data_IF_654010432601
#
_entry.id   IF_654010432601
#
_cell.length_a   1.000
_cell.length_b   1.000
_cell.length_c   1.000
_cell.angle_alpha   90.00
_cell.angle_beta   90.00
_cell.angle_gamma   90.00
#
_symmetry.space_group_name_H-M   'P 1'
#
loop_
_entity.id
_entity.type
_entity.pdbx_description
1 polymer ?
#
# COMPACT_ATOMS: atom_id res chain seq x y z
N UNK A 1 -29.44 -35.29 -18.59
CA UNK A 1 -30.18 -33.86 -18.56
C UNK A 1 -29.81 -34.09 -16.90
N UNK A 2 -28.97 -33.01 -16.55
CA UNK A 2 -28.62 -31.68 -16.63
C UNK A 2 -28.93 -31.23 -15.25
N UNK A 3 -28.99 -31.23 -14.49
CA UNK A 3 -29.00 -30.30 -13.24
C UNK A 3 -28.26 -28.72 -13.42
N UNK A 4 -28.56 -27.73 -13.32
CA UNK A 4 -28.05 -26.87 -14.22
C UNK A 4 -28.01 -26.27 -12.66
N UNK A 5 -26.68 -26.07 -11.86
CA UNK A 5 -26.63 -25.88 -10.14
C UNK A 5 -26.00 -24.24 -10.92
N UNK A 6 -27.42 -23.59 -10.33
CA UNK A 6 -27.24 -22.22 -10.62
C UNK A 6 -26.38 -21.68 -9.67
N UNK A 7 -25.02 -20.76 -10.04
CA UNK A 7 -23.72 -20.70 -10.00
C UNK A 7 -23.96 -19.65 -8.33
N UNK A 8 -23.77 -20.38 -7.20
CA UNK A 8 -23.89 -19.79 -6.22
C UNK A 8 -22.93 -18.25 -6.30
N UNK A 9 -23.72 -17.38 -6.01
CA UNK A 9 -22.99 -15.83 -5.78
C UNK A 9 -22.47 -15.80 -4.51
N UNK A 10 -20.95 -15.69 -4.51
CA UNK A 10 -20.29 -15.80 -2.84
C UNK A 10 -19.72 -14.39 -2.98
N UNK A 11 -19.86 -13.82 -1.72
CA UNK A 11 -18.90 -12.20 -1.78
C UNK A 11 -17.26 -12.59 -1.03
N UNK A 12 -16.74 -11.98 -1.82
CA UNK A 12 -15.47 -11.95 -1.61
C UNK A 12 -14.75 -12.12 0.11
N UNK A 13 -15.28 -11.67 1.20
CA UNK A 13 -15.35 -12.01 2.32
C UNK A 13 -15.59 -13.49 2.96
N UNK A 14 -17.23 -14.12 2.28
CA UNK A 14 -17.20 -15.55 2.35
C UNK A 14 -16.22 -16.61 1.97
N UNK A 15 -15.81 -15.83 0.63
CA UNK A 15 -14.93 -17.15 0.40
C UNK A 15 -13.70 -17.10 1.16
N UNK A 16 -12.96 -15.86 1.61
CA UNK A 16 -11.85 -15.68 2.58
C UNK A 16 -12.01 -16.38 4.02
N UNK A 17 -13.19 -16.24 4.44
CA UNK A 17 -12.93 -16.88 5.77
C UNK A 17 -13.68 -18.45 5.32
N UNK A 18 -13.69 -18.82 4.35
CA UNK A 18 -13.47 -20.36 3.92
C UNK A 18 -12.20 -20.70 3.41
N UNK A 19 -11.43 -19.93 3.17
CA UNK A 19 -9.66 -20.51 3.16
C UNK A 19 -9.27 -20.35 4.37
N UNK A 20 -9.60 -19.48 5.10
CA UNK A 20 -9.34 -19.59 6.50
C UNK A 20 -9.53 -20.54 7.32
N UNK A 21 -11.23 -21.10 7.49
CA UNK A 21 -11.49 -22.52 7.60
C UNK A 21 -10.30 -23.61 7.05
N UNK A 22 -10.14 -23.27 5.96
CA UNK A 22 -9.38 -24.88 5.37
C UNK A 22 -7.70 -24.60 5.60
N UNK A 23 -6.96 -23.44 5.58
CA UNK A 23 -6.04 -23.61 6.58
C UNK A 23 -6.22 -23.88 8.06
N UNK A 24 -7.23 -23.95 8.76
CA UNK A 24 -7.24 -24.27 9.61
C UNK A 24 -7.45 -25.90 10.13
N UNK A 25 -8.55 -25.97 9.22
CA UNK A 25 -8.36 -27.45 9.39
C UNK A 25 -7.52 -28.41 8.89
N UNK A 26 -6.51 -27.76 7.74
CA UNK A 26 -5.43 -28.20 6.75
C UNK A 26 -5.41 -29.27 6.34
N UNK A 27 -6.56 -28.71 5.61
CA UNK A 27 -7.27 -29.70 4.55
C UNK A 27 -6.93 -29.20 2.55
N UNK A 28 -5.67 -29.05 3.02
CA UNK A 28 -5.34 -28.77 1.48
C UNK A 28 -3.51 -28.20 1.55
N UNK A 29 -3.03 -27.80 0.43
CA UNK A 29 -1.79 -27.42 0.49
C UNK A 29 -1.70 -25.70 0.86
N UNK A 30 -1.52 -25.34 2.11
CA UNK A 30 -1.45 -24.47 2.84
C UNK A 30 -0.38 -23.42 2.13
N UNK A 31 0.84 -23.70 1.50
CA UNK A 31 1.28 -22.65 1.00
C UNK A 31 0.44 -21.88 0.03
N UNK A 32 -0.31 -22.83 -1.16
CA UNK A 32 -1.19 -22.27 -2.32
C UNK A 32 -2.54 -21.25 -1.35
N UNK A 33 -2.99 -21.75 -0.56
CA UNK A 33 -4.32 -21.49 0.57
C UNK A 33 -3.89 -20.17 0.90
N UNK A 34 -2.59 -19.63 1.62
CA UNK A 34 -1.63 -18.48 1.85
C UNK A 34 -1.82 -17.53 0.45
N UNK A 35 -0.92 -18.29 -0.30
CA UNK A 35 -1.09 -17.31 -2.01
C UNK A 35 -1.86 -17.01 -2.35
N UNK A 36 -3.26 -17.91 -2.42
CA UNK A 36 -4.60 -17.37 -2.84
C UNK A 36 -5.56 -16.02 -1.72
N UNK A 37 -5.54 -16.76 -0.50
CA UNK A 37 -5.68 -15.47 0.64
C UNK A 37 -5.11 -14.12 0.48
N UNK A 38 -3.62 -14.35 -0.04
CA UNK A 38 -2.75 -12.94 -0.32
C UNK A 38 -3.53 -12.29 -1.33
N UNK A 39 -3.52 -13.22 -2.54
CA UNK A 39 -4.29 -12.79 -4.04
C UNK A 39 -5.98 -11.82 -3.59
N UNK A 40 -6.43 -12.86 -3.04
CA UNK A 40 -8.14 -12.21 -2.24
C UNK A 40 -7.94 -10.84 -1.35
N UNK A 41 -7.06 -10.76 -0.61
CA UNK A 41 -6.89 -9.55 0.25
C UNK A 41 -6.49 -8.27 -0.56
N UNK A 42 -5.66 -8.44 -1.57
CA UNK A 42 -4.98 -7.59 -2.65
C UNK A 42 -5.70 -7.19 -3.93
N UNK A 43 -7.27 -7.77 -3.98
CA UNK A 43 -7.76 -7.17 -4.51
C UNK A 43 -7.83 -8.41 -6.32
N UNK A 44 -6.67 -9.01 -6.26
CA UNK A 44 -6.66 -9.56 -7.65
C UNK A 44 -6.86 -10.37 -8.33
N UNK A 45 -7.44 -10.63 -9.58
CA UNK A 45 -8.05 -11.30 -10.40
C UNK A 45 -6.79 -12.89 -9.99
N UNK A 46 -7.60 -13.81 -9.66
CA UNK A 46 -7.16 -15.45 -9.13
C UNK A 46 -7.10 -15.81 -10.36
N UNK A 47 -5.35 -16.62 -10.61
CA UNK A 47 -5.34 -17.69 -11.56
C UNK A 47 -6.29 -18.11 -11.90
N UNK A 48 -6.48 -19.37 -13.06
CA UNK A 48 -7.47 -19.77 -13.33
C UNK A 48 -7.11 -21.18 -12.78
N UNK A 49 -5.71 -21.63 -12.74
CA UNK A 49 -5.46 -22.90 -11.74
C UNK A 49 -5.75 -22.42 -10.31
N UNK A 50 -5.93 -21.38 -10.11
CA UNK A 50 -6.20 -21.02 -8.08
C UNK A 50 -7.89 -20.97 -8.38
N UNK A 51 -8.64 -20.91 -8.95
CA UNK A 51 -9.72 -20.44 -9.18
C UNK A 51 -10.26 -22.11 -9.07
N UNK A 52 -9.89 -23.03 -10.04
CA UNK A 52 -10.26 -24.51 -10.29
C UNK A 52 -9.51 -25.35 -9.30
N UNK A 53 -8.68 -24.89 -8.24
CA UNK A 53 -8.30 -25.74 -7.25
C UNK A 53 -9.11 -25.33 -5.97
N UNK A 54 -9.89 -23.92 -5.53
CA UNK A 54 -10.72 -23.52 -4.72
C UNK A 54 -12.21 -24.50 -5.46
N UNK A 55 -12.93 -23.92 -6.37
CA UNK A 55 -13.88 -24.41 -6.68
C UNK A 55 -13.85 -26.35 -6.58
N UNK A 56 -13.30 -26.93 -6.66
CA UNK A 56 -12.64 -28.74 -6.22
C UNK A 56 -12.59 -28.84 -5.30
N UNK A 57 -11.71 -27.67 -3.95
CA UNK A 57 -12.06 -27.79 -2.41
C UNK A 57 -13.58 -27.24 -1.77
N UNK A 58 -14.48 -26.08 -2.51
CA UNK A 58 -15.66 -25.94 -2.18
C UNK A 58 -17.01 -26.73 -2.53
N UNK A 59 -16.60 -27.64 -3.62
CA UNK A 59 -17.59 -28.01 -4.11
C UNK A 59 -18.58 -27.50 -4.97
N UNK A 60 -18.18 -26.17 -5.58
CA UNK A 60 -19.33 -25.19 -6.29
C UNK A 60 -18.30 -24.19 -7.00
N UNK A 61 -19.09 -24.30 -7.98
CA UNK A 61 -18.85 -22.67 -8.99
C UNK A 61 -19.48 -21.66 -8.42
N UNK A 62 -18.46 -20.22 -8.14
CA UNK A 62 -18.61 -19.21 -7.43
C UNK A 62 -17.55 -17.88 -8.72
N UNK A 63 -18.60 -17.03 -8.52
CA UNK A 63 -18.31 -15.91 -9.14
C UNK A 63 -18.03 -14.70 -7.94
N UNK A 64 -16.65 -14.43 -8.13
CA UNK A 64 -16.03 -13.43 -7.00
C UNK A 64 -16.83 -12.09 -7.54
N UNK A 65 -17.67 -11.85 -6.71
CA UNK A 65 -18.00 -10.18 -6.81
C UNK A 65 -17.64 -9.92 -5.79
N UNK A 66 -16.39 -8.43 -6.16
CA UNK A 66 -15.44 -7.50 -5.38
C UNK A 66 -16.64 -6.34 -5.00
N UNK A 67 -17.22 -6.83 -3.62
CA UNK A 67 -17.59 -5.51 -2.70
C UNK A 67 -16.43 -4.49 -2.58
N UNK A 68 -16.23 -3.82 -3.41
CA UNK A 68 -15.88 -2.63 -3.21
C UNK A 68 -15.72 -1.41 -3.94
N UNK A 69 -16.95 -1.63 -4.98
CA UNK A 69 -16.97 0.04 -5.31
C UNK A 69 -17.68 0.93 -4.64
N UNK A 70 -17.11 1.88 -3.62
CA UNK A 70 -18.25 2.85 -3.15
C UNK A 70 -19.07 3.30 -3.76
N UNK A 71 -20.47 3.37 -3.56
CA UNK A 71 -21.31 4.08 -3.77
C UNK A 71 -21.41 5.17 -4.76
N UNK A 72 -21.90 4.76 -5.89
CA UNK A 72 -21.74 5.98 -7.20
C UNK A 72 -22.36 6.95 -6.52
N UNK A 73 -21.26 8.18 -6.30
CA UNK A 73 -21.64 9.25 -5.47
C UNK A 73 -22.85 10.47 -6.23
N UNK A 74 -24.04 10.29 -6.23
CA UNK A 74 -24.80 11.08 -6.70
C UNK A 74 -24.40 12.31 -7.99
N UNK A 75 -23.44 13.03 -7.23
CA UNK A 75 -22.63 13.66 -7.61
C UNK A 75 -21.45 13.66 -8.49
N UNK A 76 -21.13 12.28 -8.67
CA UNK A 76 -20.29 11.98 -9.86
C UNK A 76 -21.14 11.38 -11.05
N UNK A 77 -22.02 10.84 -11.11
CA UNK A 77 -23.23 10.68 -12.93
C UNK A 77 -23.71 12.27 -12.81
N UNK A 78 -23.83 12.84 -11.94
CA UNK A 78 -24.05 14.54 -12.39
C UNK A 78 -23.21 15.41 -12.95
N UNK A 79 -21.62 15.27 -12.47
CA UNK A 79 -20.83 15.66 -13.11
C UNK A 79 -20.50 15.15 -14.51
N UNK A 80 -20.37 14.05 -14.51
CA UNK A 80 -20.65 13.08 -15.59
C UNK A 80 -21.69 13.74 -17.08
N UNK A 81 -22.77 14.13 -16.39
CA UNK A 81 -23.46 14.49 -17.31
C UNK A 81 -23.50 15.75 -17.53
N UNK A 82 -23.04 16.23 -16.85
CA UNK A 82 -22.63 17.87 -17.53
C UNK A 82 -21.40 17.88 -18.44
N UNK A 83 -20.32 17.10 -18.40
CA UNK A 83 -19.55 16.37 -19.02
C UNK A 83 -19.77 16.30 -20.69
N UNK A 84 -20.50 15.76 -20.27
CA UNK A 84 -21.42 14.96 -21.88
C UNK A 84 -22.52 15.70 -22.36
N UNK A 85 -22.93 16.56 -21.28
CA UNK A 85 -24.03 17.68 -22.52
C UNK A 85 -23.15 18.75 -22.59
N UNK A 86 -22.26 18.98 -22.36
CA UNK A 86 -20.89 20.34 -22.68
C UNK A 86 -21.53 21.50 -21.59
N UNK A 87 -22.04 21.29 -20.84
CA UNK A 87 -23.06 22.61 -20.10
C UNK A 87 -21.81 22.83 -18.50
N UNK A 88 -20.80 23.49 -19.23
CA UNK A 88 -19.59 24.05 -17.96
C UNK A 88 -18.49 24.36 -18.97
N UNK A 89 -17.03 24.63 -18.00
CA UNK A 89 -16.26 24.59 -18.52
C UNK A 89 -15.46 22.50 -18.22
N UNK A 90 -15.36 21.96 -19.80
CA UNK A 90 -14.95 20.71 -18.91
C UNK A 90 -13.65 20.50 -18.54
N UNK A 91 -12.45 21.27 -18.53
CA UNK A 91 -11.77 21.53 -17.25
C UNK A 91 -11.82 21.53 -16.45
N UNK A 92 -12.32 22.14 -15.87
CA UNK A 92 -12.88 22.57 -14.42
C UNK A 92 -13.59 21.32 -13.65
N UNK A 93 -14.74 20.87 -14.99
CA UNK A 93 -15.68 19.62 -14.62
C UNK A 93 -14.72 18.51 -14.72
N UNK A 94 -13.65 18.45 -15.10
CA UNK A 94 -12.68 16.73 -14.60
C UNK A 94 -12.14 16.85 -13.60
N UNK A 95 -11.74 18.40 -13.61
CA UNK A 95 -10.95 18.64 -12.00
C UNK A 95 -11.76 18.12 -10.90
N UNK A 96 -12.61 18.78 -10.67
CA UNK A 96 -14.17 18.68 -9.85
C UNK A 96 -14.56 17.20 -9.96
N UNK A 97 -14.16 16.17 -11.01
CA UNK A 97 -14.88 14.49 -11.01
C UNK A 97 -13.86 13.92 -9.91
N UNK A 98 -12.07 14.51 -10.53
CA UNK A 98 -11.50 14.21 -10.51
C UNK A 98 -10.77 14.18 -8.84
N UNK A 99 -11.77 15.28 -8.08
CA UNK A 99 -11.68 15.41 -6.45
C UNK A 99 -12.67 14.83 -5.90
N UNK A 100 -13.82 14.94 -6.27
CA UNK A 100 -15.05 13.71 -5.92
C UNK A 100 -14.57 12.23 -5.80
N UNK A 101 -14.32 11.62 -6.95
CA UNK A 101 -13.95 10.33 -6.81
C UNK A 101 -12.46 9.95 -5.97
N UNK A 102 -11.62 11.00 -5.35
CA UNK A 102 -10.76 10.69 -4.64
C UNK A 102 -11.57 11.10 -3.60
N UNK A 103 -12.38 11.21 -3.15
CA UNK A 103 -12.98 11.39 -1.51
C UNK A 103 -12.73 13.14 -1.22
N UNK A 104 -12.29 14.08 -1.71
CA UNK A 104 -11.71 15.05 -1.23
C UNK A 104 -13.32 16.28 -1.65
N UNK A 105 -13.18 16.84 -0.41
CA UNK A 105 -13.77 18.31 -0.20
C UNK A 105 -13.44 19.29 -1.45
N UNK A 106 -14.30 19.82 -2.25
CA UNK A 106 -14.58 20.88 -3.35
C UNK A 106 -13.98 22.35 -2.69
N UNK A 107 -13.29 23.18 -2.85
CA UNK A 107 -13.36 24.27 -2.86
C UNK A 107 -14.97 25.11 -2.55
N UNK A 108 -14.98 25.84 -2.10
CA UNK A 108 -16.25 26.67 -2.01
C UNK A 108 -16.56 27.08 -3.11
N UNK A 109 -15.79 27.76 -3.82
CA UNK A 109 -15.70 28.39 -5.82
C UNK A 109 -16.38 27.43 -6.41
N UNK A 110 -16.09 26.29 -5.97
CA UNK A 110 -16.63 24.90 -7.30
C UNK A 110 -17.89 24.39 -6.98
N UNK A 111 -17.72 24.11 -5.74
CA UNK A 111 -19.21 23.76 -4.95
C UNK A 111 -20.80 24.82 -5.34
N UNK A 112 -20.69 26.09 -5.61
CA UNK A 112 -20.81 27.17 -5.69
C UNK A 112 -20.95 27.23 -7.44
N UNK A 113 -20.63 26.67 -7.92
CA UNK A 113 -20.18 26.55 -9.85
C UNK A 113 -21.15 25.35 -10.01
N UNK A 114 -20.93 24.15 -9.40
CA UNK A 114 -21.76 23.03 -9.70
C UNK A 114 -23.16 23.15 -9.22
N UNK A 115 -23.29 23.76 -7.84
CA UNK A 115 -24.63 23.82 -7.23
C UNK A 115 -25.85 25.19 -9.01
N UNK A 116 -24.75 25.51 -9.06
CA UNK A 116 -25.26 26.62 -9.86
C UNK A 116 -25.69 26.10 -11.87
N UNK A 117 -24.89 25.04 -12.47
CA UNK A 117 -25.27 24.64 -13.15
C UNK A 117 -25.97 23.82 -12.86
N UNK A 118 -26.13 22.73 -12.20
CA UNK A 118 -27.06 21.86 -11.62
C UNK A 118 -29.18 22.28 -11.64
N UNK A 119 -28.78 23.79 -10.80
CA UNK A 119 -29.39 24.62 -11.13
C UNK A 119 -30.19 24.55 -12.05
N UNK A 120 -29.46 25.24 -13.26
CA UNK A 120 -29.73 25.36 -14.62
C UNK A 120 -30.32 24.70 -15.37
N UNK A 121 -29.65 23.38 -14.74
CA UNK A 121 -30.11 22.61 -15.53
C UNK A 121 -31.77 21.79 -15.35
N UNK A 122 -32.36 21.72 -14.05
CA UNK A 122 -33.35 21.93 -13.67
C UNK A 122 -33.98 22.77 -13.83
N UNK A 123 -33.24 24.11 -14.12
CA UNK A 123 -35.06 25.21 -14.35
C UNK A 123 -35.33 25.26 -16.05
N UNK A 124 -34.96 24.81 -16.77
CA UNK A 124 -35.55 24.23 -18.37
C UNK A 124 -36.77 23.26 -17.59
N UNK A 125 -37.86 23.08 -16.60
CA UNK A 125 -38.43 21.80 -16.33
C UNK A 125 -38.99 23.24 -14.88
N UNK A 126 -39.22 24.12 -14.64
CA UNK A 126 -40.39 24.90 -14.17
C UNK A 126 -39.86 26.13 -13.98
N UNK A 127 -40.55 26.60 -14.32
CA UNK A 127 -41.01 28.77 -14.25
C UNK A 127 -42.47 28.62 -13.39
N UNK A 128 -42.49 28.93 -12.05
CA UNK A 128 -42.87 29.86 -11.60
C UNK A 128 -42.75 30.36 -9.52
N UNK A 129 -43.08 31.73 -9.28
CA UNK A 129 -43.16 32.16 -7.81
C UNK A 129 -41.74 32.43 -7.62
N UNK A 130 -41.61 33.94 -7.26
CA UNK A 130 -41.18 35.16 -5.86
C UNK A 130 -41.03 34.82 -4.90
N UNK A 131 -40.13 34.71 -3.89
CA UNK A 131 -40.23 36.56 -4.29
C UNK A 131 -39.40 37.50 -2.59
N UNK A 132 -38.68 38.42 -3.15
CA UNK A 132 -37.77 38.96 -1.81
C UNK A 132 -36.78 38.62 -0.91
N UNK A 133 -36.21 39.09 -0.65
CA UNK A 133 -35.44 40.40 0.24
C UNK A 133 -35.14 39.38 1.89
N UNK A 134 -34.21 39.77 3.09
CA UNK A 134 -33.38 40.73 2.61
C UNK A 134 -32.12 40.77 3.38
N UNK A 135 -31.19 41.60 3.63
CA UNK A 135 -30.19 41.91 4.25
C UNK A 135 -29.60 41.18 5.79
N UNK A 136 -28.17 41.24 6.01
CA UNK A 136 -27.25 42.81 6.19
C UNK A 136 -26.16 42.18 7.09
N UNK A 137 -24.64 42.29 6.39
CA UNK A 137 -23.88 43.55 6.90
C UNK A 137 -23.19 43.10 8.03
N UNK A 138 -21.59 42.91 7.99
CA UNK A 138 -20.37 43.48 8.22
C UNK A 138 -19.21 43.56 7.26
N UNK A 139 -18.67 44.00 6.39
CA UNK A 139 -18.00 45.24 7.57
C UNK A 139 -16.53 44.52 7.74
N UNK A 140 -14.93 45.39 7.24
CA UNK A 140 -14.60 46.29 6.75
C UNK A 140 -13.44 46.24 6.24
N UNK A 141 -12.50 46.40 5.41
CA UNK A 141 -12.55 47.64 4.28
C UNK A 141 -11.09 47.42 3.41
N UNK A 142 -11.68 47.80 2.34
CA UNK A 142 -11.15 48.66 1.07
C UNK A 142 -9.35 48.94 1.48
N UNK A 143 -8.49 48.86 0.20
CA UNK A 143 -8.97 50.36 -0.98
C UNK A 143 -8.26 49.30 -1.93
N UNK A 144 -8.52 49.96 -3.10
CA UNK A 144 -8.63 49.70 -4.50
C UNK A 144 -7.78 51.70 -4.66
N UNK A 145 -6.56 51.89 -5.81
CA UNK A 145 -6.88 53.06 -6.44
C UNK A 145 -6.46 52.50 -7.78
N UNK A 146 -6.38 52.12 -9.14
CA UNK A 146 -7.28 53.21 -9.92
C UNK A 146 -6.22 54.52 -10.60
N UNK A 147 -6.35 53.07 -11.74
CA UNK A 147 -5.89 54.75 -13.02
C UNK A 147 -4.89 55.54 -13.38
N UNK A 148 -3.94 55.03 -14.45
CA UNK A 148 -3.34 55.94 -15.65
C UNK A 148 -2.85 57.39 -15.29
N UNK A 149 -1.33 57.14 -15.72
CA UNK A 149 -0.93 58.78 -16.17
C UNK A 149 0.07 58.40 -17.59
N UNK A 150 -0.78 58.20 -18.53
CA UNK A 150 -0.10 58.44 -20.35
C UNK A 150 1.02 59.41 -19.96
N UNK A 151 2.23 59.43 -19.83
CA UNK A 151 3.38 60.16 -19.96
C UNK A 151 3.37 60.54 -21.75
N UNK A 152 2.76 61.66 -22.08
CA UNK A 152 3.05 62.15 -23.22
C UNK A 152 4.26 62.82 -23.31
N UNK A 153 5.30 63.08 -24.35
CA UNK A 153 6.34 63.71 -24.32
C UNK A 153 5.86 64.86 -24.51
N UNK A 154 5.75 65.78 -23.80
CA UNK A 154 5.65 67.54 -24.04
C UNK A 154 6.59 68.28 -24.97
N UNK A 155 6.50 67.86 -26.35
CA UNK A 155 7.05 69.00 -27.18
C UNK A 155 6.65 69.99 -27.58
N UNK A 156 7.19 70.68 -26.38
CA UNK A 156 6.94 72.39 -26.68
C UNK A 156 8.28 72.95 -27.71
N UNK A 157 7.38 72.72 -28.92
CA UNK A 157 8.06 73.37 -30.25
C UNK A 157 7.78 74.71 -29.67
N UNK A 158 8.80 75.25 -28.97
CA UNK A 158 8.45 77.22 -29.20
C UNK A 158 9.69 77.39 -30.30
N UNK A 159 8.89 77.30 -31.56
CA UNK A 159 9.07 77.91 -32.62
C UNK A 159 8.77 79.37 -32.04
N UNK A 160 9.32 80.21 -31.04
CA UNK A 160 10.01 81.69 -31.47
C UNK A 160 10.26 82.29 -31.95
N UNK A 161 9.17 82.78 -33.19
CA UNK A 161 9.19 83.98 -34.29
C UNK A 161 10.25 84.97 -33.63
N UNK A 162 11.35 85.33 -34.01
CA UNK A 162 11.77 86.72 -33.86
C UNK A 162 11.33 88.04 -34.51
N UNK A 163 10.40 88.21 -34.27
CA UNK A 163 9.68 89.75 -34.51
C UNK A 163 10.72 90.75 -34.21
N UNK A 164 11.24 91.30 -34.82
CA UNK A 164 12.41 91.95 -33.78
C UNK A 164 11.38 93.17 -33.25
N UNK A 165 11.42 93.87 -31.73
CA UNK A 165 10.68 94.79 -31.53
C UNK A 165 11.28 96.24 -31.97
N UNK A 166 10.01 96.49 -32.94
CA UNK A 166 10.71 97.87 -33.30
C UNK A 166 10.79 99.02 -32.44
N UNK A 167 12.04 99.69 -31.76
CA UNK A 167 12.43 100.15 -30.73
C UNK A 167 12.10 101.59 -31.66
N UNK A 168 11.04 102.38 -31.45
CA UNK A 168 10.97 103.47 -31.58
C UNK A 168 11.63 104.42 -30.50
N UNK A 169 12.83 104.55 -30.43
CA UNK A 169 13.05 105.63 -29.32
C UNK A 169 13.86 106.25 -30.98
N UNK A 170 13.39 107.74 -30.27
CA UNK A 170 14.34 108.40 -31.30
C UNK A 170 15.97 109.33 -30.00
N UNK A 171 16.90 108.50 -31.13
CA UNK A 171 18.19 108.41 -29.91
C UNK A 171 18.59 110.07 -29.34
N UNK A 172 19.04 110.42 -27.85
CA UNK A 172 19.06 111.93 -27.62
C UNK A 172 19.92 112.59 -28.55
N UNK A 173 19.56 113.69 -28.69
CA UNK A 173 20.49 114.74 -29.67
C UNK A 173 22.25 114.92 -28.89
N UNK A 174 22.98 114.53 -29.59
CA UNK A 174 24.02 114.42 -29.00
C UNK A 174 24.80 113.07 -28.74
N UNK A 175 24.31 112.16 -29.64
CA UNK A 175 24.60 110.71 -30.04
C UNK A 175 25.64 110.62 -31.33
N UNK A 176 26.82 110.35 -31.00
CA UNK A 176 27.45 110.58 -32.10
C UNK A 176 27.76 108.68 -32.12
N UNK A 177 27.88 108.08 -33.17
CA UNK A 177 28.08 107.00 -33.56
C UNK A 177 29.19 106.81 -33.50
N UNK A 178 29.81 105.71 -32.82
CA UNK A 178 31.66 105.64 -32.20
C UNK A 178 32.08 105.98 -34.29
N UNK A 179 33.01 106.55 -34.28
CA UNK A 179 34.01 106.07 -35.98
C UNK A 179 33.89 104.85 -36.20
N UNK A 180 34.18 103.91 -37.30
CA UNK A 180 34.01 102.80 -37.60
C UNK A 180 34.83 101.92 -36.74
N UNK A 181 35.21 101.73 -35.87
CA UNK A 181 35.57 99.94 -35.23
C UNK A 181 35.71 98.53 -35.40
N UNK A 182 35.73 98.76 -37.02
CA UNK A 182 35.60 97.28 -38.26
C UNK A 182 36.67 96.28 -37.44
N UNK A 183 37.89 96.64 -36.59
CA UNK A 183 38.16 95.45 -35.51
C UNK A 183 37.48 95.08 -34.28
N UNK A 184 36.68 95.81 -34.14
CA UNK A 184 35.70 95.36 -32.26
C UNK A 184 34.91 94.94 -33.15
N UNK A 185 33.84 95.29 -34.41
CA UNK A 185 33.10 94.15 -35.14
C UNK A 185 33.24 92.68 -35.45
N UNK A 186 34.78 93.27 -36.37
CA UNK A 186 35.45 91.71 -37.31
C UNK A 186 35.88 90.68 -35.63
N UNK A 187 36.32 91.13 -34.64
CA UNK A 187 36.31 90.46 -33.36
C UNK A 187 35.18 89.56 -32.68
N UNK A 188 34.18 90.49 -32.61
CA UNK A 188 33.05 90.07 -32.43
C UNK A 188 32.30 89.03 -33.61
N UNK A 189 32.90 88.93 -34.56
CA UNK A 189 32.27 87.56 -35.72
C UNK A 189 33.33 86.68 -35.23
N UNK A 190 34.72 86.73 -35.16
CA UNK A 190 35.20 85.92 -35.45
C UNK A 190 34.96 85.01 -33.59
N UNK A 191 34.47 85.52 -32.52
CA UNK A 191 34.12 84.97 -31.33
C UNK A 191 32.54 84.27 -31.55
N UNK A 192 32.02 84.76 -32.23
CA UNK A 192 30.60 84.13 -33.05
C UNK A 192 30.63 83.14 -33.28
N UNK A 193 32.09 82.73 -34.67
CA UNK A 193 32.03 81.62 -35.01
C UNK A 193 32.73 80.57 -34.18
N UNK A 194 33.80 80.85 -33.66
CA UNK A 194 34.36 80.08 -32.13
C UNK A 194 33.19 79.46 -31.91
N UNK A 195 32.02 80.26 -31.05
CA UNK A 195 31.23 79.50 -30.46
C UNK A 195 30.55 79.04 -30.87
N UNK A 196 30.44 79.02 -32.41
CA UNK A 196 28.80 78.31 -33.23
C UNK A 196 29.83 77.01 -33.14
N UNK A 197 31.24 77.34 -33.35
CA UNK A 197 32.23 75.74 -33.55
C UNK A 197 32.25 74.89 -32.34
N UNK A 198 32.15 75.44 -31.15
CA UNK A 198 32.17 74.76 -30.07
C UNK A 198 31.05 74.22 -29.52
N UNK A 199 29.90 74.72 -29.73
CA UNK A 199 28.47 74.68 -30.11
C UNK A 199 28.14 73.48 -30.87
N UNK A 200 28.68 73.23 -31.63
CA UNK A 200 28.57 72.00 -32.92
C UNK A 200 29.17 70.55 -32.11
N UNK A 201 30.60 71.01 -31.02
CA UNK A 201 31.06 69.75 -30.44
C UNK A 201 30.49 69.44 -29.47
N UNK A 202 30.06 70.84 -28.32
CA UNK A 202 28.69 70.44 -27.70
C UNK A 202 27.44 69.61 -27.93
N UNK A 203 27.00 69.54 -29.09
CA UNK A 203 26.07 69.14 -29.77
C UNK A 203 26.39 67.44 -30.12
N UNK A 204 27.65 67.40 -30.77
CA UNK A 204 28.22 65.94 -31.12
C UNK A 204 28.85 65.05 -29.34
N UNK A 205 29.00 65.89 -28.53
CA UNK A 205 29.49 65.29 -27.46
C UNK A 205 28.10 64.78 -26.49
N UNK A 206 27.14 65.85 -26.67
CA UNK A 206 25.91 64.98 -25.91
C UNK A 206 24.98 64.24 -26.91
N UNK A 207 25.28 64.04 -28.56
CA UNK A 207 24.63 62.91 -28.82
C UNK A 207 25.68 61.29 -28.18
N UNK A 208 26.82 61.94 -28.40
CA UNK A 208 27.78 60.57 -27.83
C UNK A 208 27.30 60.22 -26.66
N UNK A 209 27.07 60.93 -25.12
CA UNK A 209 26.48 60.79 -23.88
C UNK A 209 25.02 60.27 -24.04
N UNK A 210 24.26 60.67 -24.87
CA UNK A 210 22.86 59.80 -25.28
C UNK A 210 23.17 58.30 -25.52
N UNK A 211 23.58 57.61 -26.98
CA UNK A 211 24.53 56.56 -27.04
C UNK A 211 24.97 55.56 -26.05
N UNK A 212 25.84 56.22 -25.37
CA UNK A 212 26.50 55.62 -24.35
C UNK A 212 25.20 55.21 -22.28
N UNK A 213 24.37 56.33 -22.75
CA UNK A 213 23.37 55.94 -21.91
C UNK A 213 22.22 54.98 -22.25
N UNK A 214 22.03 54.86 -23.54
CA UNK A 214 21.27 53.93 -24.18
C UNK A 214 21.84 52.54 -23.84
N UNK A 215 23.38 52.52 -24.50
CA UNK A 215 23.74 51.03 -24.28
C UNK A 215 24.11 51.31 -22.26
N UNK A 216 24.67 52.04 -22.01
CA UNK A 216 24.20 51.74 -20.07
C UNK A 216 22.72 50.80 -19.84
N UNK A 217 21.96 52.12 -20.35
CA UNK A 217 20.50 51.45 -19.38
C UNK A 217 20.60 50.05 -20.23
N UNK A 218 20.68 49.26 -21.25
CA UNK A 218 20.68 48.32 -22.24
C UNK A 218 21.80 46.74 -21.09
N UNK A 219 22.50 47.27 -20.88
CA UNK A 219 23.81 46.52 -19.48
C UNK A 219 22.93 46.33 -18.12
N UNK A 220 22.13 47.47 -17.70
CA UNK A 220 21.49 46.82 -16.60
C UNK A 220 20.71 46.12 -16.68
N UNK A 221 19.80 46.59 -17.65
CA UNK A 221 18.26 45.70 -18.25
C UNK A 221 19.39 44.18 -17.90
N UNK A 222 19.59 44.14 -18.91
CA UNK A 222 20.32 42.48 -19.26
C UNK A 222 21.09 42.11 -17.67
N UNK A 223 21.66 42.65 -17.05
CA UNK A 223 22.25 42.21 -15.84
C UNK A 223 20.92 41.91 -15.00
N UNK A 224 20.19 42.34 -14.87
CA UNK A 224 18.91 42.20 -14.36
C UNK A 224 18.45 41.15 -14.35
N UNK A 225 18.18 40.98 -15.68
CA UNK A 225 17.70 39.55 -16.22
C UNK A 225 18.37 38.41 -16.03
N UNK A 226 19.96 38.30 -16.02
CA UNK A 226 20.59 37.72 -15.69
C UNK A 226 20.64 37.41 -14.03
N UNK A 227 20.68 38.13 -13.21
CA UNK A 227 20.54 38.00 -11.70
C UNK A 227 19.52 37.45 -11.52
N UNK A 228 18.24 37.29 -12.07
CA UNK A 228 16.77 36.74 -11.94
C UNK A 228 16.80 35.58 -12.46
N UNK A 229 17.89 35.44 -13.73
CA UNK A 229 17.19 33.82 -13.90
C UNK A 229 18.41 32.99 -12.96
N UNK A 230 19.88 33.49 -12.78
CA UNK A 230 20.36 32.81 -11.72
C UNK A 230 19.97 32.52 -10.41
N UNK A 231 18.86 33.69 -9.80
CA UNK A 231 17.88 33.12 -8.59
C UNK A 231 16.90 32.52 -8.73
N UNK A 232 16.62 32.19 -9.43
CA UNK A 232 16.02 31.05 -10.33
C UNK A 232 16.09 29.87 -10.53
N UNK A 233 17.54 29.43 -11.04
CA UNK A 233 17.95 28.03 -10.95
C UNK A 233 18.64 28.08 -9.83
N UNK A 234 19.06 29.07 -8.80
CA UNK A 234 19.67 28.77 -7.51
C UNK A 234 18.31 27.95 -6.79
N UNK A 235 17.04 28.72 -6.83
CA UNK A 235 15.78 28.15 -6.09
C UNK A 235 15.59 26.72 -6.80
N UNK A 236 15.38 26.85 -7.72
CA UNK A 236 15.44 25.03 -8.26
C UNK A 236 16.11 23.99 -7.76
N UNK A 237 17.78 24.25 -7.79
CA UNK A 237 18.56 23.44 -7.50
C UNK A 237 18.83 23.23 -5.62
N UNK A 238 18.21 24.23 -5.14
CA UNK A 238 18.11 24.02 -3.55
C UNK A 238 17.09 23.47 -3.38
N UNK A 239 15.58 23.42 -4.39
CA UNK A 239 14.35 22.78 -4.01
C UNK A 239 14.77 21.12 -4.28
N UNK A 240 15.64 21.08 -5.56
CA UNK A 240 15.96 19.33 -5.91
C UNK A 240 16.68 18.88 -4.64
N UNK A 241 17.80 19.56 -3.95
CA UNK A 241 18.67 19.23 -3.53
C UNK A 241 17.77 18.97 -1.63
N UNK A 242 16.72 19.46 -1.69
CA UNK A 242 16.25 19.14 -0.46
C UNK A 242 15.60 17.55 -1.24
N UNK A 243 15.23 17.59 -1.71
CA UNK A 243 14.49 16.33 -2.26
C UNK A 243 14.96 15.31 -2.29
N UNK A 244 16.57 15.57 -2.76
CA UNK A 244 17.35 14.09 -2.91
C UNK A 244 18.08 13.69 -1.79
N UNK A 245 18.14 14.77 -0.28
CA UNK A 245 18.37 14.79 1.12
C UNK A 245 17.34 13.99 1.64
N UNK A 246 15.85 14.20 1.43
CA UNK A 246 14.76 13.26 1.74
C UNK A 246 15.26 12.05 1.38
N UNK A 247 15.33 11.86 0.23
CA UNK A 247 14.73 10.23 -0.34
C UNK A 247 16.72 9.46 0.15
N UNK A 248 17.74 10.28 0.41
CA UNK A 248 18.82 10.06 0.64
C UNK A 248 18.60 9.07 2.60
N UNK A 249 17.86 10.26 3.43
CA UNK A 249 17.39 9.89 4.49
C UNK A 249 16.13 8.97 4.79
N UNK A 250 14.99 8.71 3.86
CA UNK A 250 14.24 7.57 3.97
C UNK A 250 15.29 6.05 3.55
N UNK A 251 16.23 6.28 2.21
CA UNK A 251 17.03 5.04 2.38
C UNK A 251 18.08 4.52 3.35
N UNK A 252 18.52 5.96 4.22
CA UNK A 252 19.07 5.62 5.25
C UNK A 252 18.51 4.87 6.46
N UNK A 253 17.57 5.11 6.54
CA UNK A 253 16.50 4.71 7.86
C UNK A 253 16.00 3.41 7.34
N UNK A 254 15.62 2.97 5.98
CA UNK A 254 15.40 1.66 5.51
C UNK A 254 16.93 0.32 5.48
N UNK A 255 17.96 1.47 5.30
CA UNK A 255 19.09 0.61 5.46
C UNK A 255 19.21 0.13 6.92
N UNK A 256 19.38 0.82 7.85
CA UNK A 256 19.22 0.60 9.15
C UNK A 256 18.75 -0.36 9.90
N UNK A 257 17.16 -0.23 9.17
CA UNK A 257 16.17 -1.43 9.20
C UNK A 257 16.79 -2.70 9.12
N UNK A 258 17.35 -3.11 8.04
CA UNK A 258 17.73 -4.08 6.94
C UNK A 258 18.94 -4.77 8.00
N UNK A 259 19.93 -4.24 8.54
CA UNK A 259 21.03 -3.98 9.72
C UNK A 259 20.36 -4.66 10.65
N UNK A 260 19.35 -3.91 11.09
CA UNK A 260 18.74 -4.69 12.46
C UNK A 260 18.16 -5.96 12.22
N UNK A 261 17.23 -6.07 11.34
CA UNK A 261 16.68 -7.48 10.92
C UNK A 261 17.74 -8.69 10.77
N UNK A 262 18.86 -8.15 10.09
CA UNK A 262 19.65 -9.05 9.84
C UNK A 262 20.33 -9.84 10.76
N UNK A 263 20.66 -8.53 11.67
CA UNK A 263 21.16 -9.22 13.13
C UNK A 263 20.34 -10.00 13.77
N UNK A 264 19.26 -9.91 13.87
CA UNK A 264 18.19 -10.80 14.43
C UNK A 264 17.90 -11.97 13.93
N UNK A 265 17.93 -12.00 12.55
CA UNK A 265 17.71 -13.46 11.39
C UNK A 265 19.19 -14.25 12.07
N UNK A 266 20.62 -13.46 12.40
CA UNK A 266 21.45 -14.05 12.77
C UNK A 266 21.38 -14.84 13.90
N UNK A 267 20.56 -14.17 15.04
CA UNK A 267 20.66 -14.51 16.51
C UNK A 267 19.74 -16.13 16.56
N UNK A 268 18.59 -16.37 15.75
CA UNK A 268 17.82 -16.73 15.31
C UNK A 268 18.01 -18.15 14.89
N UNK A 269 19.20 -17.82 14.01
CA UNK A 269 19.83 -18.98 13.29
C UNK A 269 21.13 -19.85 13.79
N UNK A 270 21.35 -19.00 14.95
CA UNK A 270 22.22 -19.45 15.75
C UNK A 270 21.33 -20.25 17.52
N UNK A 271 20.21 -19.51 17.55
CA UNK A 271 19.31 -20.35 18.88
C UNK A 271 19.24 -21.84 17.52
N UNK A 272 18.67 -21.72 17.03
CA UNK A 272 17.98 -22.86 15.85
C UNK A 272 18.94 -23.82 15.83
N UNK A 273 20.23 -23.23 15.50
CA UNK A 273 21.08 -24.52 15.02
C UNK A 273 21.63 -25.10 16.62
N UNK A 274 21.33 -24.55 17.36
CA UNK A 274 21.82 -25.40 19.05
C UNK A 274 20.30 -26.33 19.65
N UNK A 275 19.26 -25.34 19.06
CA UNK A 275 18.06 -26.19 18.86
C UNK A 275 18.31 -27.68 18.55
N UNK A 276 18.41 -27.54 16.94
CA UNK A 276 19.25 -28.72 16.32
C UNK A 276 19.82 -29.66 16.84
N UNK A 277 21.10 -29.54 17.35
CA UNK A 277 21.61 -29.92 18.02
C UNK A 277 21.73 -30.64 19.38
N UNK A 278 20.63 -30.63 19.92
CA UNK A 278 19.68 -30.68 21.27
C UNK A 278 19.24 -31.85 20.71
N UNK A 279 18.23 -31.58 19.67
CA UNK A 279 16.92 -32.89 19.23
C UNK A 279 18.09 -33.96 18.63
N UNK A 280 19.28 -33.73 17.98
CA UNK A 280 19.75 -34.98 17.63
C UNK A 280 20.41 -35.89 18.68
N UNK A 281 21.00 -35.22 18.90
CA UNK A 281 21.02 -36.22 20.16
C UNK A 281 20.50 -36.35 21.22
N UNK A 282 18.86 -36.00 21.61
CA UNK A 282 17.77 -36.78 22.65
C UNK A 282 16.99 -37.94 21.20
N UNK A 283 17.26 -37.41 20.12
CA UNK A 283 16.98 -38.45 19.09
C UNK A 283 17.78 -39.92 19.01
N UNK A 284 19.38 -39.27 19.31
CA UNK A 284 19.98 -40.42 19.20
C UNK A 284 19.98 -41.44 20.57
N UNK A 285 19.98 -40.62 21.65
CA UNK A 285 19.55 -41.29 23.10
C UNK A 285 18.16 -42.13 22.78
N UNK A 286 17.18 -41.28 22.57
CA UNK A 286 15.91 -41.93 22.03
C UNK A 286 16.05 -43.70 21.51
N UNK A 287 16.91 -43.11 20.26
CA UNK A 287 17.03 -44.39 19.38
C UNK A 287 17.64 -45.76 20.17
N UNK A 288 18.78 -45.34 21.23
CA UNK A 288 19.49 -46.13 21.68
C UNK A 288 18.58 -47.08 22.99
N UNK A 289 17.51 -46.41 23.43
CA UNK A 289 17.31 -46.49 24.49
C UNK A 289 15.88 -47.66 24.18
N UNK A 290 15.01 -47.37 23.09
CA UNK A 290 14.30 -47.97 22.56
C UNK A 290 14.68 -49.61 21.54
N UNK A 291 16.03 -49.27 21.32
CA UNK A 291 17.06 -50.80 21.13
C UNK A 291 16.80 -51.45 21.92
N UNK A 292 17.49 -50.64 23.55
CA UNK A 292 18.19 -51.76 24.32
C UNK A 292 16.56 -52.33 24.89
N UNK A 293 15.28 -51.52 24.84
CA UNK A 293 14.01 -51.91 25.34
C UNK A 293 13.28 -53.39 24.24
N UNK A 294 13.61 -52.96 23.20
CA UNK A 294 13.67 -54.14 22.19
C UNK A 294 14.24 -55.53 22.61
N UNK A 295 15.61 -55.49 22.52
CA UNK A 295 16.41 -56.79 22.91
C UNK A 295 16.39 -57.01 24.21
N UNK A 296 15.81 -56.37 25.39
CA UNK A 296 15.17 -56.57 26.61
C UNK A 296 13.79 -58.06 26.07
N UNK A 297 13.09 -57.30 25.15
CA UNK A 297 11.48 -57.54 24.82
C UNK A 297 11.54 -58.67 24.13
N UNK A 298 13.11 -59.15 23.35
CA UNK A 298 13.24 -59.94 22.53
C UNK A 298 14.01 -61.27 23.89
N UNK A 299 14.68 -61.03 24.54
CA UNK A 299 15.07 -62.01 25.66
C UNK A 299 14.32 -62.57 26.47
N UNK A 300 13.11 -61.99 27.01
CA UNK A 300 11.90 -62.25 27.53
C UNK A 300 11.15 -62.82 26.79
N UNK A 301 10.75 -62.57 25.40
CA UNK A 301 9.72 -63.51 25.12
C UNK A 301 10.41 -65.22 24.32
N UNK A 302 11.65 -65.16 24.27
CA UNK A 302 12.28 -66.44 24.22
C UNK A 302 12.26 -67.02 25.79
N UNK A 303 12.23 -66.65 26.92
CA UNK A 303 12.34 -67.02 28.04
C UNK A 303 11.10 -67.73 28.12
N UNK A 304 9.87 -67.19 27.79
CA UNK A 304 8.85 -67.11 27.99
C UNK A 304 8.37 -68.71 27.29
N UNK A 305 8.68 -68.43 25.85
CA UNK A 305 8.58 -69.35 24.95
C UNK A 305 9.49 -70.94 25.82
N UNK A 306 10.15 -71.01 26.09
CA UNK A 306 11.12 -71.76 26.87
C UNK A 306 10.02 -72.48 28.23
N UNK A 307 9.75 -71.44 29.04
CA UNK A 307 8.40 -71.98 30.11
C UNK A 307 7.21 -72.56 29.60
N UNK A 308 6.73 -71.93 28.42
CA UNK A 308 5.66 -72.53 27.78
C UNK A 308 5.91 -74.04 27.39
N UNK A 309 6.79 -74.38 26.48
CA UNK A 309 7.55 -75.51 26.50
C UNK A 309 7.44 -76.04 27.67
N UNK A 310 7.99 -76.51 28.88
CA UNK A 310 8.46 -76.67 30.26
C UNK A 310 6.74 -77.23 30.75
N UNK A 311 6.23 -76.30 31.04
CA UNK A 311 4.09 -75.85 31.31
C UNK A 311 3.70 -77.68 30.43
N UNK A 312 3.97 -77.45 29.18
CA UNK A 312 3.33 -78.14 27.81
C UNK A 312 4.00 -79.75 28.64
N UNK A 313 5.00 -80.20 28.47
CA UNK A 313 5.53 -81.27 28.94
C UNK A 313 5.52 -81.71 30.04
N UNK A 314 5.30 -80.47 31.71
CA UNK A 314 4.50 -80.93 32.95
C UNK A 314 3.53 -81.50 33.01
N UNK A 315 2.30 -80.71 31.73
CA UNK A 315 0.71 -80.78 32.15
C UNK A 315 0.87 -82.47 31.32
N UNK A 316 1.53 -82.76 30.55
CA UNK A 316 1.20 -84.19 29.58
C UNK A 316 1.82 -85.47 30.18
N UNK A 317 2.94 -84.68 31.27
CA UNK A 317 3.28 -85.91 32.84
C UNK A 317 1.94 -85.80 33.20
N UNK A 318 1.89 -84.97 34.49
CA UNK A 318 0.53 -84.83 34.95
C UNK A 318 -0.71 -85.58 34.43
N UNK A 319 -1.17 -85.74 33.25
CA UNK A 319 -2.16 -86.26 32.17
C UNK A 319 -2.05 -87.66 32.58
N UNK A 320 -0.53 -88.23 32.16
CA UNK A 320 -0.67 -89.56 32.22
C UNK A 320 -0.40 -90.07 33.44
N UNK A 321 0.30 -89.44 34.54
CA UNK A 321 -0.16 -90.54 36.00
C UNK A 321 -1.36 -90.27 36.61
N UNK A 322 -2.00 -89.02 36.03
CA UNK A 322 -3.85 -89.22 36.13
C UNK A 322 -4.63 -90.35 35.59
N UNK A 323 -4.12 -90.21 34.20
CA UNK A 323 -4.81 -91.52 33.82
C UNK A 323 -4.23 -93.02 34.16
N UNK A 324 -2.70 -93.24 34.41
CA UNK A 324 -2.48 -94.25 35.28
C UNK A 324 -3.22 -94.79 36.70
N UNK A 325 -3.26 -93.53 37.39
CA UNK A 325 -3.96 -94.06 38.63
C UNK A 325 -5.21 -94.03 38.65
N UNK A 326 -6.34 -93.95 37.70
CA UNK A 326 -7.27 -94.11 37.34
C UNK A 326 -7.72 -95.26 36.57
N UNK A 327 -6.97 -96.08 35.75
CA UNK A 327 -6.96 -97.49 35.31
C UNK A 327 -6.33 -98.45 36.82
N UNK A 328 -5.76 -98.02 37.46
CA UNK A 328 -5.05 -98.49 38.69
C UNK A 328 -6.31 -98.37 39.35
N UNK A 329 -7.26 -97.30 40.03
CA UNK A 329 -8.41 -97.64 40.62
C UNK A 329 -9.59 -98.39 40.09
N UNK A 330 -9.50 -98.12 39.02
CA UNK A 330 -10.63 -98.74 38.47
C UNK A 330 -10.02 -100.56 38.41
N UNK A 331 -8.79 -100.91 38.62
CA UNK A 331 -8.67 -101.90 38.81
C UNK A 331 -8.66 -102.40 39.96
N UNK A 332 -8.62 -102.02 40.99
CA UNK A 332 -8.58 -102.10 42.84
C UNK A 332 -10.33 -101.99 42.53
N UNK A 333 -11.11 -101.35 42.35
CA UNK A 333 -12.68 -101.32 42.55
C UNK A 333 -12.98 -103.03 41.18
N UNK A 334 -12.73 -103.28 40.50
CA UNK A 334 -12.82 -104.49 40.29
C UNK A 334 -12.82 -105.75 40.74
N UNK A 335 -11.09 -105.76 41.23
CA UNK A 335 -10.98 -106.76 42.14
C UNK A 335 -11.78 -106.95 43.97
N UNK A 336 -12.37 -105.68 44.37
CA UNK A 336 -13.06 -105.42 45.45
C UNK A 336 -14.59 -105.68 45.30
N UNK A 337 -14.99 -106.06 43.78
CA UNK A 337 -16.07 -106.54 43.60
C UNK A 337 -16.16 -108.12 43.38
N UNK A 338 -15.40 -108.73 43.00
CA UNK A 338 -14.73 -110.06 43.14
C UNK A 338 -14.44 -110.30 44.08
N UNK A 339 -14.32 -109.76 45.27
CA UNK A 339 -14.03 -110.04 46.66
C UNK A 339 -15.39 -110.28 46.98
N UNK A 340 -15.92 -109.09 46.86
CA UNK A 340 -17.73 -109.06 46.89
C UNK A 340 -18.44 -109.91 46.99
N UNK A 341 -18.32 -110.86 45.51
CA UNK A 341 -18.71 -111.85 45.00
C UNK A 341 -18.29 -113.42 45.77
N UNK A 342 -17.11 -113.15 45.83
CA UNK A 342 -16.46 -114.66 46.85
C UNK A 342 -17.18 -114.50 48.06
N UNK A 343 -16.77 -113.53 48.48
CA UNK A 343 -17.76 -113.36 50.14
C UNK A 343 -19.01 -113.86 49.82
N UNK A 344 -20.05 -113.55 49.53
CA UNK A 344 -20.76 -113.60 49.18
C UNK A 344 -21.50 -115.55 49.34
N UNK A 345 -20.47 -115.70 47.85
CA UNK A 345 -20.47 -117.43 47.93
C UNK A 345 -19.98 -118.20 48.88
N UNK A 346 -19.04 -117.76 49.90
CA UNK A 346 -18.50 -118.28 50.75
C UNK A 346 -19.37 -118.20 52.28
N UNK A 347 -20.48 -117.19 52.20
CA UNK A 347 -21.48 -117.09 52.92
C UNK A 347 -22.81 -118.60 52.68
N UNK A 348 -23.06 -118.71 51.25
CA UNK A 348 -24.25 -119.14 50.97
C UNK A 348 -23.65 -120.34 51.42
N UNK A 349 -22.37 -120.96 51.18
CA UNK A 349 -21.48 -122.16 51.23
C UNK A 349 -21.56 -122.26 52.38
N UNK A 350 -21.07 -121.27 53.51
CA UNK A 350 -21.24 -121.54 54.62
C UNK A 350 -22.37 -122.06 55.38
N UNK A 351 -23.61 -121.36 54.63
CA UNK A 351 -25.47 -121.51 55.29
C UNK A 351 -25.72 -122.68 55.02
N UNK A 352 -24.93 -123.04 53.97
CA UNK A 352 -25.50 -124.26 53.25
C UNK A 352 -24.31 -125.95 53.78
N UNK A 353 -23.51 -125.83 54.67
CA UNK A 353 -22.55 -126.72 54.99
C UNK A 353 -23.21 -126.51 56.90
N UNK A 354 -23.79 -125.69 57.49
CA UNK A 354 -23.99 -125.54 58.49
C UNK A 354 -25.75 -126.31 58.89
N UNK A 355 -26.51 -125.91 57.34
CA UNK A 355 -27.38 -126.89 57.57
C UNK A 355 -27.14 -128.41 57.30
N UNK A 356 -26.23 -128.80 56.76
CA UNK A 356 -26.03 -130.33 57.14
C UNK A 356 -25.46 -130.91 58.07
N UNK A 357 -24.99 -130.09 59.04
CA UNK A 357 -24.71 -130.39 60.41
C UNK A 357 -25.55 -130.62 61.70
N UNK A 358 -26.40 -129.70 61.21
CA UNK A 358 -27.86 -129.70 61.89
C UNK A 358 -29.00 -130.71 61.70
N UNK A 359 -28.63 -132.02 61.08
CA UNK A 359 -29.71 -132.96 60.61
C UNK A 359 -28.90 -134.38 60.80
#
# INVERSE_FOLDING_TARGET
MSDIENPKQVTQTQIIKKIENLIDTNSGDIGRLYHILECLKQSKPLYHSDQMYLENKIKGQFIIVDEDSPKENPLLSKIQTLIDSGVGDPGRLQYMYDKVSQNKPLFHSDQVYLENKLKSSTDNLKNNSENFENLSVDDNIIEQESKNNEITPNIVSNTTQYQLPKLRGTMPKGWNPPENKSDELTGLYEKIKTEEESLKEHKKIHSEIEIQRSKLAQLILNRKEYENQVSLEKSLLDSQIKEEHLKIQEQTKLSEQIILQKAEIEKVKTERNELMKKITIEKEQVAKELEYQKNQLSQIRTEQEEIEKQIKIERLSLSKMLEEQKVNLQKQSQINLEIKEKQVDLEKTKKNTMKFYLK
#
